data_IF_506541892653
#
_entry.id   IF_506541892653
#
_cell.length_a   1.000
_cell.length_b   1.000
_cell.length_c   1.000
_cell.angle_alpha   90.00
_cell.angle_beta   90.00
_cell.angle_gamma   90.00
#
_symmetry.space_group_name_H-M   'P 1'
#
loop_
_entity.id
_entity.type
_entity.pdbx_description
1 polymer ?
#
# COMPACT_ATOMS: atom_id res chain seq x y z
N UNK A 1 19.74 47.47 13.86
CA UNK A 1 18.79 46.43 14.47
C UNK A 1 18.15 45.59 13.27
N UNK A 2 19.09 44.62 13.55
CA UNK A 2 19.09 43.47 12.31
C UNK A 2 18.16 41.90 12.97
N UNK A 3 16.79 42.68 12.31
CA UNK A 3 15.59 41.22 12.63
C UNK A 3 15.82 40.51 11.60
N UNK A 4 16.50 39.48 12.55
CA UNK A 4 16.44 37.92 11.38
C UNK A 4 15.27 37.32 12.06
N UNK A 5 14.43 37.34 10.60
CA UNK A 5 13.58 36.48 10.25
C UNK A 5 13.63 34.91 10.51
N UNK A 6 13.29 34.30 11.70
CA UNK A 6 13.30 33.12 11.64
C UNK A 6 12.76 32.39 10.08
N UNK A 7 14.02 31.78 9.60
CA UNK A 7 12.88 30.64 8.78
C UNK A 7 12.30 30.04 9.61
N UNK A 8 10.94 29.50 9.23
CA UNK A 8 10.34 28.59 9.68
C UNK A 8 11.16 27.05 9.44
N UNK A 9 11.04 26.05 9.79
CA UNK A 9 10.72 25.12 9.39
C UNK A 9 11.08 24.83 8.38
N UNK A 10 11.87 24.28 7.66
CA UNK A 10 12.27 24.08 6.24
C UNK A 10 11.26 22.47 5.86
N UNK A 11 10.67 23.35 4.89
CA UNK A 11 9.32 22.19 4.45
C UNK A 11 10.53 20.79 3.53
N UNK A 12 10.31 19.92 4.16
CA UNK A 12 10.74 18.36 3.51
C UNK A 12 10.02 18.66 2.33
N UNK A 13 11.79 18.61 1.18
CA UNK A 13 11.46 17.98 -0.04
C UNK A 13 10.67 17.05 -0.53
N UNK A 14 9.50 16.87 -0.52
CA UNK A 14 8.85 15.58 -1.28
C UNK A 14 8.78 15.45 -2.87
N UNK A 15 9.26 14.36 -3.39
CA UNK A 15 9.06 14.12 -4.56
C UNK A 15 7.92 14.70 -5.52
N UNK A 16 6.46 14.92 -4.48
CA UNK A 16 5.45 15.04 -5.54
C UNK A 16 5.06 16.77 -4.93
N UNK A 17 4.48 17.57 -5.77
CA UNK A 17 4.46 18.75 -5.40
C UNK A 17 3.35 18.82 -4.33
N UNK A 18 2.97 20.41 -3.86
CA UNK A 18 2.10 20.45 -2.86
C UNK A 18 0.63 20.83 -3.18
N UNK A 19 -0.21 20.02 -2.58
CA UNK A 19 -1.80 20.09 -3.11
C UNK A 19 -2.12 19.18 -4.08
N UNK A 20 -0.68 18.50 -4.88
CA UNK A 20 -1.43 16.87 -5.43
C UNK A 20 -2.19 16.24 -5.20
N UNK A 21 -3.71 15.88 -6.51
CA UNK A 21 -4.55 14.82 -5.97
C UNK A 21 -3.90 13.52 -6.75
N UNK A 22 -4.40 12.45 -5.69
CA UNK A 22 -4.19 11.15 -6.16
C UNK A 22 -5.30 10.57 -5.44
N UNK A 23 -5.50 8.95 -6.02
CA UNK A 23 -6.34 8.06 -5.70
C UNK A 23 -5.59 7.60 -4.51
N UNK A 24 -6.26 6.90 -3.14
CA UNK A 24 -5.70 6.76 -2.13
C UNK A 24 -6.03 4.90 -2.48
N UNK A 25 -6.93 4.32 -3.06
CA UNK A 25 -6.98 2.68 -3.50
C UNK A 25 -7.42 2.39 -4.50
N UNK A 26 -8.32 1.48 -4.74
CA UNK A 26 -9.12 0.41 -6.27
C UNK A 26 -9.81 1.58 -6.42
N UNK A 27 -9.81 1.77 -8.00
CA UNK A 27 -11.58 1.76 -8.50
C UNK A 27 -12.33 1.04 -9.20
N UNK A 28 -13.57 1.25 -9.34
CA UNK A 28 -14.58 0.51 -10.11
C UNK A 28 -14.18 -0.07 -11.32
N UNK A 29 -14.75 -1.38 -12.02
CA UNK A 29 -14.62 -1.55 -13.06
C UNK A 29 -13.68 -2.42 -13.61
N UNK A 30 -13.52 -2.79 -14.96
CA UNK A 30 -12.73 -3.75 -15.13
C UNK A 30 -11.65 -3.19 -16.52
N UNK A 31 -12.13 -2.01 -16.97
CA UNK A 31 -11.38 -1.46 -18.15
C UNK A 31 -10.05 -0.99 -17.83
N UNK A 32 -8.59 -1.70 -17.79
CA UNK A 32 -7.14 -1.16 -17.03
C UNK A 32 -6.77 -0.24 -18.14
N UNK A 33 -7.41 -0.25 -19.68
CA UNK A 33 -6.50 1.12 -20.28
C UNK A 33 -7.82 2.58 -20.18
N UNK A 34 -8.56 2.15 -20.21
CA UNK A 34 -9.27 3.57 -19.84
C UNK A 34 -9.12 3.82 -18.63
N UNK A 35 -8.88 3.36 -17.60
CA UNK A 35 -8.93 3.53 -15.98
C UNK A 35 -7.32 4.41 -16.23
N UNK A 36 -6.46 3.74 -16.48
CA UNK A 36 -5.16 4.31 -16.69
C UNK A 36 -5.07 5.58 -17.94
N UNK A 37 -5.68 5.39 -18.22
CA UNK A 37 -5.95 7.14 -19.23
C UNK A 37 -5.92 7.63 -18.27
N UNK A 38 -7.77 7.71 -18.12
CA UNK A 38 -8.28 8.49 -16.79
C UNK A 38 -7.19 9.09 -16.06
N UNK A 39 -7.13 8.39 -15.15
CA UNK A 39 -5.71 9.26 -14.15
C UNK A 39 -4.52 9.22 -14.55
N UNK A 40 -4.30 8.70 -15.91
CA UNK A 40 -2.65 10.13 -16.16
C UNK A 40 -3.54 11.31 -17.15
N UNK A 41 -4.63 11.49 -17.57
CA UNK A 41 -5.45 12.56 -17.86
C UNK A 41 -5.88 13.50 -16.96
N UNK A 42 -6.54 13.05 -15.80
CA UNK A 42 -7.06 13.77 -14.54
C UNK A 42 -6.32 14.12 -13.51
N UNK A 43 -4.95 13.47 -13.35
CA UNK A 43 -4.51 13.31 -11.98
C UNK A 43 -2.73 13.95 -12.58
N UNK A 44 -2.46 14.58 -13.43
CA UNK A 44 -1.17 15.01 -13.61
C UNK A 44 -0.49 15.11 -13.15
N UNK A 45 -0.72 15.77 -12.08
CA UNK A 45 0.94 16.27 -10.62
C UNK A 45 1.31 14.51 -10.51
N UNK A 46 0.55 13.98 -10.12
CA UNK A 46 1.09 12.51 -9.25
C UNK A 46 -0.37 11.73 -9.73
N UNK A 47 0.09 10.91 -11.09
CA UNK A 47 -0.20 9.66 -11.48
C UNK A 47 -0.42 8.78 -10.91
N UNK A 48 -1.34 7.59 -10.83
CA UNK A 48 -1.16 6.14 -10.17
C UNK A 48 -1.12 5.11 -11.14
N UNK A 49 -0.26 4.05 -11.14
CA UNK A 49 -0.92 2.93 -11.27
C UNK A 49 -2.55 2.51 -10.80
N UNK A 50 -3.02 1.92 -11.83
CA UNK A 50 -4.13 1.49 -11.34
C UNK A 50 -4.49 0.16 -10.60
N UNK A 51 -5.38 0.35 -9.72
CA UNK A 51 -6.07 -1.04 -9.26
C UNK A 51 -7.12 -1.45 -9.09
N UNK A 52 -7.41 -2.37 -10.32
CA UNK A 52 -9.12 -2.46 -10.95
C UNK A 52 -9.36 -4.27 -9.95
N UNK A 53 -9.85 -4.10 -8.95
CA UNK A 53 -10.51 -5.52 -7.82
C UNK A 53 -11.37 -6.30 -8.90
N UNK A 54 -12.13 -5.38 -9.57
CA UNK A 54 -13.50 -6.34 -10.21
C UNK A 54 -13.02 -7.13 -11.30
N UNK A 55 -11.65 -7.37 -12.24
CA UNK A 55 -10.96 -7.91 -12.98
C UNK A 55 -11.05 -9.77 -12.34
N UNK A 56 -11.50 -9.70 -11.06
CA UNK A 56 -11.47 -10.68 -10.56
C UNK A 56 -10.28 -11.65 -9.66
N UNK A 57 -10.28 -13.10 -9.31
CA UNK A 57 -9.09 -13.41 -8.45
C UNK A 57 -7.45 -12.86 -8.55
N UNK A 58 -6.96 -12.20 -7.74
CA UNK A 58 -5.43 -12.05 -8.38
C UNK A 58 -5.29 -10.43 -9.22
N UNK A 59 -6.77 -9.50 -9.49
CA UNK A 59 -6.55 -8.16 -9.11
C UNK A 59 -6.82 -7.67 -7.77
N UNK A 60 -6.93 -8.40 -6.95
CA UNK A 60 -7.71 -7.81 -5.39
C UNK A 60 -6.19 -7.36 -4.79
N UNK A 61 -6.46 -6.30 -3.99
CA UNK A 61 -5.41 -6.27 -3.15
C UNK A 61 -4.33 -7.09 -2.63
N UNK A 62 -4.83 -8.21 -2.44
CA UNK A 62 -4.02 -9.23 -1.64
C UNK A 62 -3.80 -10.04 -2.72
N UNK A 63 -4.55 -10.69 -3.84
CA UNK A 63 -3.94 -11.37 -5.18
C UNK A 63 -2.63 -10.38 -5.59
N UNK A 64 -2.88 -9.15 -5.72
CA UNK A 64 -1.65 -8.25 -6.69
C UNK A 64 -0.54 -8.24 -5.51
N UNK A 65 -0.65 -7.79 -4.48
CA UNK A 65 0.24 -7.97 -3.56
C UNK A 65 0.57 -9.54 -3.28
N UNK A 66 0.40 -10.38 -3.51
CA UNK A 66 1.01 -11.65 -3.92
C UNK A 66 1.73 -11.84 -4.91
N UNK A 67 1.69 -10.91 -6.02
CA UNK A 67 2.37 -10.92 -7.20
C UNK A 67 3.82 -10.53 -7.08
N UNK A 68 3.61 -9.64 -5.65
CA UNK A 68 5.27 -9.28 -5.13
C UNK A 68 6.12 -10.67 -4.84
N UNK A 69 5.39 -11.71 -4.34
CA UNK A 69 6.17 -11.88 -3.23
C UNK A 69 7.20 -13.09 -4.30
N UNK A 70 8.39 -13.12 -4.02
CA UNK A 70 9.40 -13.63 -4.43
C UNK A 70 9.71 -14.98 -3.70
N UNK A 71 10.07 -16.37 -4.64
CA UNK A 71 10.28 -17.37 -3.66
C UNK A 71 9.02 -18.21 -2.79
N UNK A 72 7.76 -17.12 -2.78
CA UNK A 72 6.76 -17.82 -1.95
C UNK A 72 5.59 -17.63 -3.00
N UNK A 73 5.52 -19.06 -3.49
CA UNK A 73 4.10 -19.29 -4.25
C UNK A 73 2.92 -18.99 -3.36
N UNK A 74 1.72 -18.70 -3.90
CA UNK A 74 0.52 -18.44 -3.65
C UNK A 74 -0.33 -19.41 -4.49
N UNK A 75 -1.56 -19.44 -3.64
CA UNK A 75 -2.79 -20.41 -4.43
C UNK A 75 -4.11 -19.58 -3.84
N UNK A 76 -5.09 -19.92 -4.56
CA UNK A 76 -6.31 -19.52 -3.75
C UNK A 76 -6.99 -20.92 -3.85
N UNK A 77 -7.23 -20.67 -2.45
CA UNK A 77 -8.33 -22.13 -1.64
C UNK A 77 -9.23 -21.98 -1.08
N UNK A 78 -10.30 -22.20 -1.24
CA UNK A 78 -11.92 -21.96 -1.00
C UNK A 78 -11.98 -20.46 -0.50
N UNK A 79 -11.50 -19.48 -1.62
CA UNK A 79 -12.02 -18.50 -1.61
C UNK A 79 -11.02 -17.83 -0.63
N UNK A 80 -9.56 -18.18 -0.32
CA UNK A 80 -8.57 -17.24 1.02
C UNK A 80 -7.47 -17.72 -0.08
N UNK A 81 -6.55 -16.67 -0.15
CA UNK A 81 -5.01 -16.75 -0.41
C UNK A 81 -4.43 -17.48 0.70
N UNK A 82 -3.04 -18.48 0.09
CA UNK A 82 -2.50 -19.80 0.71
C UNK A 82 -1.31 -19.69 0.14
N UNK A 83 -0.19 -19.67 1.23
CA UNK A 83 1.57 -19.96 0.58
C UNK A 83 1.11 -21.92 0.03
N UNK A 84 1.11 -21.51 -1.03
CA UNK A 84 1.74 -23.25 -2.08
C UNK A 84 2.87 -23.60 -2.13
N UNK A 85 3.07 -24.73 -2.43
CA UNK A 85 4.54 -25.46 -1.71
C UNK A 85 5.34 -25.58 -3.32
N UNK A 86 4.73 -24.96 -4.28
CA UNK A 86 4.89 -24.78 -5.68
C UNK A 86 4.11 -24.05 -6.63
N UNK A 87 4.90 -22.99 -7.42
CA UNK A 87 4.31 -21.93 -8.32
C UNK A 87 3.12 -22.77 -9.46
N UNK A 88 2.29 -22.14 -8.92
CA UNK A 88 0.50 -22.30 -9.81
C UNK A 88 0.06 -21.89 -10.42
N UNK A 89 -0.89 -22.30 -10.90
CA UNK A 89 -2.30 -21.32 -12.11
C UNK A 89 -2.21 -19.65 -11.34
N UNK A 90 -2.50 -19.56 -10.31
CA UNK A 90 -3.34 -18.51 -9.54
C UNK A 90 -1.79 -17.76 -9.45
N UNK A 91 -0.84 -18.06 -9.40
CA UNK A 91 0.76 -16.93 -9.35
C UNK A 91 0.77 -16.64 -10.60
N UNK A 92 0.84 -17.14 -11.54
CA UNK A 92 0.80 -17.32 -13.15
C UNK A 92 -0.58 -16.24 -13.11
N UNK A 93 -1.72 -16.53 -13.06
CA UNK A 93 -2.88 -14.98 -13.09
C UNK A 93 -2.56 -13.97 -12.69
N UNK A 94 -2.02 -13.60 -11.20
CA UNK A 94 -1.53 -12.62 -10.46
C UNK A 94 -0.52 -11.97 -11.05
N UNK A 95 0.68 -12.51 -11.33
CA UNK A 95 1.37 -11.99 -12.41
C UNK A 95 0.98 -11.28 -13.84
N UNK A 96 -0.28 -11.84 -14.59
CA UNK A 96 -0.21 -11.55 -15.78
C UNK A 96 -1.35 -10.77 -16.31
N UNK A 97 -1.92 -10.03 -14.34
CA UNK A 97 -2.83 -9.27 -14.33
C UNK A 97 -2.05 -7.89 -14.21
N UNK A 98 -0.60 -7.96 -13.19
CA UNK A 98 -0.12 -7.11 -13.60
C UNK A 98 0.59 -6.35 -14.33
N UNK A 99 1.25 -7.64 -14.83
CA UNK A 99 2.07 -7.22 -16.25
C UNK A 99 1.12 -6.44 -17.27
N UNK A 100 -0.06 -6.81 -17.51
CA UNK A 100 -1.46 -5.99 -18.03
C UNK A 100 -1.42 -4.38 -17.59
N UNK A 101 -1.28 -4.45 -16.57
CA UNK A 101 -1.17 -2.74 -15.80
C UNK A 101 -0.60 -1.89 -16.21
N UNK A 102 1.06 -2.88 -15.91
CA UNK A 102 2.27 -2.51 -16.23
C UNK A 102 2.36 -2.23 -17.96
N UNK A 103 1.89 -2.79 -18.69
CA UNK A 103 1.49 -2.51 -20.19
C UNK A 103 0.71 -1.40 -20.25
N UNK A 104 0.03 -1.02 -19.96
CA UNK A 104 -0.74 0.16 -19.77
C UNK A 104 -0.41 1.17 -19.30
N UNK A 105 -0.04 1.73 -17.79
CA UNK A 105 1.19 2.46 -17.27
C UNK A 105 2.09 2.45 -18.57
N UNK A 106 2.47 2.20 -18.90
CA UNK A 106 3.75 2.19 -20.37
C UNK A 106 3.01 3.04 -21.14
N UNK A 107 2.00 3.04 -21.69
CA UNK A 107 1.31 3.15 -23.03
C UNK A 107 0.78 4.35 -22.52
N UNK A 108 -0.13 4.22 -21.80
CA UNK A 108 -0.46 6.17 -21.37
C UNK A 108 -0.08 7.05 -20.57
N UNK A 109 1.34 6.07 -19.94
CA UNK A 109 2.69 7.53 -19.52
C UNK A 109 3.23 7.66 -20.47
N UNK A 110 3.12 7.26 -21.71
CA UNK A 110 4.12 7.70 -22.02
C UNK A 110 4.79 9.40 -22.92
N UNK A 111 6.48 9.30 -22.58
CA UNK A 111 6.78 11.03 -22.61
C UNK A 111 6.46 11.64 -20.76
N UNK A 112 5.75 10.69 -19.97
CA UNK A 112 5.39 11.35 -18.50
C UNK A 112 7.06 11.90 -17.86
N UNK A 113 7.06 12.58 -17.55
CA UNK A 113 8.01 13.28 -16.44
C UNK A 113 7.17 14.18 -15.36
N UNK A 114 7.60 13.72 -14.37
CA UNK A 114 6.95 14.24 -12.77
C UNK A 114 6.91 13.15 -11.85
N UNK A 115 6.61 12.52 -10.81
CA UNK A 115 6.42 11.72 -9.52
C UNK A 115 5.19 10.47 -10.20
N UNK A 116 5.52 9.51 -9.97
CA UNK A 116 4.31 8.24 -10.71
C UNK A 116 4.03 7.74 -9.25
N UNK A 117 2.83 7.63 -8.91
CA UNK A 117 2.53 6.52 -8.26
C UNK A 117 2.33 5.14 -8.00
N UNK A 118 2.88 3.87 -7.72
CA UNK A 118 2.63 2.79 -7.63
C UNK A 118 2.08 2.11 -5.78
N UNK A 119 1.18 1.07 -6.11
CA UNK A 119 0.73 0.61 -4.73
C UNK A 119 0.74 -0.55 -4.39
N UNK A 120 0.77 -1.09 -3.59
CA UNK A 120 1.01 -2.95 -3.10
C UNK A 120 0.55 -3.06 -1.92
N UNK A 121 -0.12 -3.92 -1.45
CA UNK A 121 -0.46 -4.48 -0.24
C UNK A 121 0.88 -4.70 0.57
N UNK A 122 0.80 -4.53 2.30
CA UNK A 122 2.01 -4.08 2.89
C UNK A 122 2.33 -5.61 3.84
N UNK A 123 3.62 -5.86 4.59
CA UNK A 123 3.24 -6.90 4.85
C UNK A 123 2.56 -7.34 6.23
N UNK A 124 2.35 -6.25 7.10
CA UNK A 124 1.42 -6.61 7.89
C UNK A 124 -0.49 -7.43 7.23
N UNK A 125 -0.68 -6.48 6.49
CA UNK A 125 -1.99 -7.00 5.39
C UNK A 125 -1.94 -7.81 5.27
N UNK A 126 -0.82 -8.06 4.17
CA UNK A 126 -0.24 -9.68 3.73
C UNK A 126 -0.44 -10.70 5.03
N UNK A 127 0.75 -11.10 5.91
CA UNK A 127 0.97 -11.59 6.83
C UNK A 127 -0.73 -11.74 7.88
N UNK A 128 -1.38 -10.54 7.73
CA UNK A 128 -2.64 -11.34 8.03
C UNK A 128 -3.94 -11.34 7.09
N UNK A 129 -3.78 -11.99 5.80
CA UNK A 129 -4.31 -12.46 4.96
C UNK A 129 -3.80 -13.95 4.15
N UNK A 130 -3.13 -14.09 4.21
CA UNK A 130 -2.51 -15.54 3.46
C UNK A 130 -2.65 -16.39 4.41
N UNK A 131 -2.94 -17.64 4.14
CA UNK A 131 -2.88 -18.76 4.90
C UNK A 131 -2.00 -19.64 5.13
N UNK A 132 -1.22 -20.23 5.65
CA UNK A 132 -0.26 -21.41 5.88
C UNK A 132 -0.71 -22.32 5.49
N UNK A 133 0.12 -23.30 4.67
CA UNK A 133 -0.53 -24.99 3.92
C UNK A 133 -0.94 -25.71 5.01
N UNK A 134 -0.83 -25.44 6.38
CA UNK A 134 -1.30 -26.41 7.73
C UNK A 134 -2.50 -25.73 7.95
N UNK A 135 -2.87 -24.42 7.37
CA UNK A 135 -4.08 -23.59 8.15
C UNK A 135 -3.23 -22.90 8.92
N UNK A 136 -4.17 -21.99 9.58
CA UNK A 136 -3.75 -20.40 10.03
C UNK A 136 -3.12 -19.40 9.19
N UNK A 137 -3.16 -18.38 9.49
CA UNK A 137 -2.64 -17.03 8.86
C UNK A 137 -1.72 -16.88 9.32
N UNK A 138 -0.38 -16.43 8.09
CA UNK A 138 1.06 -16.37 8.79
C UNK A 138 1.25 -15.24 9.61
N UNK A 139 0.48 -14.46 10.02
CA UNK A 139 0.74 -13.68 11.19
C UNK A 139 0.62 -14.25 12.95
N UNK A 140 0.58 -15.76 12.54
CA UNK A 140 0.56 -16.72 13.86
C UNK A 140 2.21 -17.19 14.15
N UNK A 141 2.79 -16.81 13.43
CA UNK A 141 4.23 -17.40 13.39
C UNK A 141 5.26 -16.12 12.81
N UNK A 142 6.06 -15.65 13.65
CA UNK A 142 7.16 -14.79 13.47
C UNK A 142 8.14 -14.82 12.30
N UNK A 143 8.24 -16.49 11.97
CA UNK A 143 8.93 -16.69 10.75
C UNK A 143 8.09 -16.24 9.59
N UNK A 144 7.26 -16.62 9.24
CA UNK A 144 6.50 -16.83 8.42
C UNK A 144 6.10 -15.24 8.12
N UNK A 145 6.39 -14.37 9.06
CA UNK A 145 6.44 -12.90 9.22
C UNK A 145 7.27 -12.52 8.76
N UNK A 146 8.72 -13.20 8.60
CA UNK A 146 9.74 -12.60 8.30
C UNK A 146 10.08 -12.99 6.69
N UNK A 147 9.82 -14.06 6.72
CA UNK A 147 9.60 -14.56 5.08
C UNK A 147 8.82 -13.84 4.02
N UNK A 148 7.38 -13.63 4.48
CA UNK A 148 6.82 -12.77 4.32
C UNK A 148 7.03 -10.98 3.63
N UNK A 149 7.86 -10.73 4.40
CA UNK A 149 8.43 -9.11 4.63
C UNK A 149 9.41 -9.31 3.73
N UNK A 150 10.67 -10.01 3.74
CA UNK A 150 11.93 -10.44 3.00
C UNK A 150 11.85 -10.47 1.44
N UNK A 151 11.00 -11.41 1.24
CA UNK A 151 9.91 -11.70 0.09
C UNK A 151 9.45 -10.59 -0.66
N UNK A 152 8.79 -9.53 0.27
CA UNK A 152 7.53 -8.82 -0.40
C UNK A 152 8.92 -7.74 -0.71
N UNK A 153 9.66 -7.60 -0.05
CA UNK A 153 11.15 -6.24 0.03
C UNK A 153 11.25 -6.56 -1.58
N UNK A 154 11.86 -7.59 -1.65
CA UNK A 154 12.87 -7.97 -3.33
C UNK A 154 11.83 -8.09 -4.12
N UNK A 155 10.72 -8.17 -4.14
CA UNK A 155 9.49 -8.08 -5.11
C UNK A 155 9.27 -6.71 -5.52
N UNK A 156 9.25 -5.80 -4.44
CA UNK A 156 8.83 -4.44 -4.65
C UNK A 156 9.73 -3.31 -5.16
N UNK A 157 11.21 -3.97 -4.90
CA UNK A 157 12.38 -3.13 -5.27
C UNK A 157 12.70 -3.71 -6.84
N UNK A 158 12.36 -5.42 -7.22
CA UNK A 158 11.94 -5.49 -8.35
C UNK A 158 10.94 -4.54 -9.57
N UNK A 159 9.80 -4.60 -8.97
CA UNK A 159 8.81 -3.89 -9.20
C UNK A 159 9.22 -2.45 -9.58
N UNK A 160 9.59 -1.68 -8.52
CA UNK A 160 9.90 -0.36 -8.42
C UNK A 160 11.27 0.03 -9.85
N UNK A 161 12.07 -0.94 -9.66
CA UNK A 161 12.79 -1.16 -10.81
C UNK A 161 11.91 -1.15 -12.31
N UNK A 162 11.15 -1.99 -12.29
CA UNK A 162 10.59 -2.19 -13.78
C UNK A 162 9.98 -0.85 -13.56
N UNK A 163 9.51 -0.18 -13.60
CA UNK A 163 8.52 0.86 -13.28
C UNK A 163 9.20 1.84 -13.82
N UNK A 164 10.52 2.26 -13.09
CA UNK A 164 11.88 3.13 -13.48
C UNK A 164 11.88 2.96 -15.18
N UNK A 165 12.07 1.62 -15.65
CA UNK A 165 12.95 1.41 -16.79
C UNK A 165 11.38 1.56 -18.08
N UNK A 166 10.27 1.50 -17.62
CA UNK A 166 9.23 2.03 -18.92
C UNK A 166 8.86 3.07 -18.51
N UNK A 167 9.07 3.80 -17.47
CA UNK A 167 8.73 5.24 -17.73
C UNK A 167 10.23 6.46 -16.87
N UNK A 168 11.54 6.55 -18.15
CA UNK A 168 12.46 6.98 -17.74
C UNK A 168 12.35 8.11 -17.44
N UNK A 169 11.46 9.22 -17.45
CA UNK A 169 11.44 10.42 -17.01
C UNK A 169 10.56 10.31 -15.55
N UNK A 170 10.39 9.51 -15.40
CA UNK A 170 9.52 9.34 -14.08
C UNK A 170 10.11 9.24 -12.79
N UNK A 171 9.82 9.55 -11.52
CA UNK A 171 10.41 9.34 -10.45
C UNK A 171 9.10 8.42 -9.57
N UNK A 172 9.74 7.31 -9.07
CA UNK A 172 8.91 6.20 -8.27
C UNK A 172 8.41 7.04 -7.05
N UNK A 173 7.05 6.58 -6.33
CA UNK A 173 6.34 7.19 -5.14
C UNK A 173 5.57 5.60 -4.93
N UNK A 174 6.43 4.75 -3.48
CA UNK A 174 5.56 3.54 -3.38
C UNK A 174 4.69 3.52 -2.29
N UNK A 175 3.31 3.62 -2.72
CA UNK A 175 2.28 3.34 -1.44
C UNK A 175 1.73 2.23 -0.97
N UNK A 176 2.41 1.79 0.18
CA UNK A 176 2.20 0.63 1.26
C UNK A 176 0.66 0.43 1.79
N UNK A 177 -0.12 -0.21 0.99
CA UNK A 177 -1.35 -0.46 1.92
C UNK A 177 -1.35 -1.06 3.46
N UNK A 178 -1.75 -1.00 4.30
CA UNK A 178 -1.52 -1.26 6.02
C UNK A 178 -3.16 -1.54 6.46
N UNK A 179 -3.91 -1.77 5.51
CA UNK A 179 -5.44 -1.35 6.69
C UNK A 179 -5.50 -2.38 7.79
N UNK A 180 -4.84 -3.53 7.87
CA UNK A 180 -4.71 -4.75 8.73
C UNK A 180 -4.12 -4.58 9.76
N UNK A 181 -3.28 -3.36 10.12
CA UNK A 181 -2.16 -2.50 10.78
C UNK A 181 -2.72 -2.02 12.30
N UNK A 182 -3.67 -1.78 12.31
CA UNK A 182 -4.40 -1.63 13.78
C UNK A 182 -5.09 -2.63 14.23
N UNK A 183 -5.90 -3.74 13.34
CA UNK A 183 -6.17 -5.42 14.06
C UNK A 183 -4.78 -5.85 14.69
N UNK A 184 -3.48 -5.76 13.66
CA UNK A 184 -2.05 -6.47 14.29
C UNK A 184 -1.87 -5.72 15.20
N UNK A 185 -1.34 -4.65 15.51
CA UNK A 185 -1.22 -4.61 16.94
C UNK A 185 -1.84 -4.32 18.14
N UNK A 186 -3.25 -4.42 17.36
CA UNK A 186 -4.11 -4.54 18.96
C UNK A 186 -4.29 -6.08 19.51
N UNK A 187 -3.91 -6.97 18.22
CA UNK A 187 -4.44 -8.38 18.76
C UNK A 187 -6.07 -8.84 18.62
N UNK A 188 -6.73 -8.09 17.23
CA UNK A 188 -7.79 -8.09 16.87
C UNK A 188 -8.24 -8.81 15.64
N UNK A 189 -6.81 -9.15 15.25
CA UNK A 189 -7.11 -10.45 13.82
C UNK A 189 -7.77 -11.47 14.45
N UNK A 190 -9.18 -12.35 13.73
CA UNK A 190 -9.48 -13.68 13.93
C UNK A 190 -9.08 -14.39 13.30
N UNK A 191 -9.01 -15.64 14.51
CA UNK A 191 -8.59 -16.56 13.69
C UNK A 191 -9.41 -17.67 12.65
N UNK A 192 -9.34 -18.34 12.18
CA UNK A 192 -9.76 -19.29 11.21
C UNK A 192 -11.28 -19.22 11.60
N UNK A 193 -11.56 -19.88 13.50
CA UNK A 193 -12.95 -20.31 13.84
C UNK A 193 -13.39 -18.97 13.83
N UNK A 194 -12.81 -17.76 14.14
CA UNK A 194 -13.56 -16.31 14.22
C UNK A 194 -14.06 -16.78 15.69
N UNK A 195 -13.45 -17.55 16.70
CA UNK A 195 -13.69 -17.57 18.30
C UNK A 195 -12.56 -17.12 19.34
N UNK A 196 -11.90 -16.42 18.53
CA UNK A 196 -10.06 -15.84 19.40
C UNK A 196 -9.79 -15.14 17.69
N UNK A 197 -8.18 -14.04 18.56
CA UNK A 197 -7.74 -13.31 17.84
C UNK A 197 -6.49 -13.80 17.85
N UNK A 198 -5.45 -13.79 16.57
CA UNK A 198 -3.89 -13.70 16.91
C UNK A 198 -3.44 -12.65 17.75
N UNK A 199 -2.37 -13.18 18.78
CA UNK A 199 -1.43 -12.41 19.73
C UNK A 199 -1.25 -11.21 19.02
N UNK A 200 -1.39 -9.97 19.87
CA UNK A 200 -0.55 -8.46 19.63
C UNK A 200 0.89 -8.58 18.98
N UNK A 201 1.33 -7.84 17.77
CA UNK A 201 2.48 -7.29 17.55
C UNK A 201 2.58 -6.44 18.42
N UNK A 202 4.15 -6.17 18.84
CA UNK A 202 4.91 -5.28 19.66
C UNK A 202 5.11 -4.35 18.54
N UNK A 203 4.71 -3.19 18.67
CA UNK A 203 5.13 -1.59 17.71
C UNK A 203 6.33 -1.52 17.58
N UNK A 204 7.26 -2.03 18.24
CA UNK A 204 8.89 -1.76 17.54
C UNK A 204 9.03 -2.84 16.51
N UNK A 205 8.15 -4.38 16.28
CA UNK A 205 8.60 -5.22 15.61
C UNK A 205 7.52 -5.14 14.05
N UNK A 206 6.38 -4.27 14.78
CA UNK A 206 5.76 -3.61 13.59
C UNK A 206 6.45 -2.46 12.96
N UNK A 207 7.47 -1.81 12.95
CA UNK A 207 8.51 -0.75 12.35
C UNK A 207 9.35 -1.31 12.00
N UNK A 208 9.56 -2.70 12.71
CA UNK A 208 10.75 -3.29 12.10
C UNK A 208 10.38 -3.72 10.60
N UNK A 209 9.28 -4.54 10.54
CA UNK A 209 8.87 -5.05 9.24
C UNK A 209 9.02 -4.45 8.36
N UNK A 210 7.94 -3.20 8.50
CA UNK A 210 7.45 -1.85 7.25
C UNK A 210 9.20 -1.37 6.65
N UNK A 211 10.08 -1.10 8.12
CA UNK A 211 11.44 -0.76 7.63
C UNK A 211 11.93 -1.50 6.92
N UNK A 212 12.48 -2.49 6.40
CA UNK A 212 12.72 -3.30 6.57
C UNK A 212 12.32 -3.26 4.37
N UNK A 213 11.08 -3.54 4.37
CA UNK A 213 10.42 -3.14 3.23
C UNK A 213 11.19 -1.29 2.60
N UNK A 214 10.82 -0.64 3.11
CA UNK A 214 11.37 0.57 2.95
C UNK A 214 12.53 1.12 2.60
N UNK A 215 13.14 0.72 3.32
CA UNK A 215 14.60 0.62 3.11
C UNK A 215 15.21 -0.29 2.10
N UNK A 216 14.81 -1.45 1.71
CA UNK A 216 14.96 -2.29 0.46
C UNK A 216 14.23 -1.38 -0.62
N UNK A 217 13.20 -0.92 -1.01
CA UNK A 217 12.79 -0.44 -2.17
C UNK A 217 13.36 0.63 -2.64
N UNK A 218 14.00 1.66 -2.03
CA UNK A 218 15.28 2.40 -2.06
C UNK A 218 14.47 3.43 -2.94
N UNK A 219 13.12 3.74 -2.80
CA UNK A 219 12.49 5.03 -3.29
C UNK A 219 11.63 5.52 -1.82
N UNK A 220 10.80 6.67 -1.86
CA UNK A 220 10.11 7.21 -1.13
C UNK A 220 8.85 6.41 -1.06
N UNK A 221 8.68 5.98 0.33
CA UNK A 221 7.25 5.24 0.55
C UNK A 221 6.06 5.88 1.84
N UNK A 222 4.87 6.05 1.06
CA UNK A 222 3.92 6.58 1.94
C UNK A 222 3.04 4.89 2.06
N UNK A 223 2.86 4.91 3.69
CA UNK A 223 1.80 4.33 4.35
C UNK A 223 0.45 4.40 4.50
N UNK A 224 -0.19 4.13 3.93
CA UNK A 224 -1.61 4.00 3.66
C UNK A 224 -2.44 3.24 4.69
N UNK A 225 -3.11 3.97 5.93
CA UNK A 225 -4.23 2.87 6.52
C UNK A 225 -5.75 3.85 6.47
N UNK A 226 -7.00 3.28 5.99
CA UNK A 226 -8.13 3.41 6.19
C UNK A 226 -8.89 2.83 7.34
N UNK A 227 -8.29 2.41 7.74
CA UNK A 227 -9.00 1.78 9.08
C UNK A 227 -8.44 3.21 10.59
N UNK A 228 -9.63 3.38 11.76
CA UNK A 228 -9.23 3.76 12.66
C UNK A 228 -7.94 3.39 13.24
N UNK A 229 -7.79 5.01 14.05
CA UNK A 229 -6.61 4.29 15.11
C UNK A 229 -4.96 4.26 13.92
N UNK A 230 -4.82 4.79 13.78
CA UNK A 230 -3.66 4.63 12.05
C UNK A 230 -2.25 4.97 13.63
N UNK A 231 -1.51 3.75 13.40
CA UNK A 231 -0.54 4.01 14.34
C UNK A 231 0.89 4.81 13.63
N UNK A 232 0.68 6.06 14.15
CA UNK A 232 1.46 7.60 13.78
C UNK A 232 3.16 6.95 14.13
N UNK A 233 3.62 6.52 15.24
CA UNK A 233 4.67 6.54 15.85
C UNK A 233 5.55 5.12 15.48
N UNK A 234 4.13 3.94 14.75
CA UNK A 234 5.20 2.63 14.38
C UNK A 234 5.82 3.62 12.99
N UNK A 235 4.67 3.96 12.01
CA UNK A 235 4.70 4.55 10.66
C UNK A 235 6.02 5.67 10.83
N UNK A 236 6.17 6.50 11.94
CA UNK A 236 7.47 7.34 11.80
C UNK A 236 8.39 6.45 12.24
N UNK A 237 8.74 5.38 13.47
CA UNK A 237 9.85 4.25 13.17
C UNK A 237 10.11 3.51 12.53
N UNK A 238 9.47 3.37 11.61
CA UNK A 238 9.62 2.64 10.06
C UNK A 238 10.15 3.40 9.25
N UNK A 239 10.42 4.49 9.13
CA UNK A 239 10.27 6.06 8.11
C UNK A 239 9.80 6.22 7.00
N UNK A 240 8.49 5.92 7.03
CA UNK A 240 7.75 6.13 6.00
C UNK A 240 8.10 7.86 5.61
N UNK A 241 7.73 7.93 4.30
CA UNK A 241 7.90 9.43 4.12
C UNK A 241 6.47 10.18 4.35
N UNK A 242 5.40 9.59 4.11
CA UNK A 242 4.10 9.48 4.44
C UNK A 242 3.03 8.99 4.87
N UNK A 243 2.03 9.74 5.42
CA UNK A 243 1.18 8.32 5.69
C UNK A 243 -0.14 8.79 4.77
N UNK A 244 -0.74 8.10 4.27
CA UNK A 244 -2.03 7.99 3.69
C UNK A 244 -3.61 7.70 4.41
N UNK A 245 -4.01 8.57 5.32
CA UNK A 245 -5.38 8.25 5.89
C UNK A 245 -6.70 8.37 5.56
N UNK A 246 -7.61 7.87 6.23
CA UNK A 246 -8.91 8.99 5.83
C UNK A 246 -9.27 9.62 7.24
N UNK A 247 -9.14 10.99 6.42
CA UNK A 247 -9.97 12.19 7.74
C UNK A 247 -11.10 12.11 8.37
N UNK A 248 -11.80 11.98 7.82
CA UNK A 248 -13.41 11.32 8.20
C UNK A 248 -12.67 9.94 9.22
N UNK A 249 -11.97 9.26 9.62
CA UNK A 249 -11.96 8.82 11.21
C UNK A 249 -10.42 9.13 12.18
N UNK A 250 -10.63 10.61 11.70
CA UNK A 250 -9.51 11.10 12.72
C UNK A 250 -10.32 12.00 13.38
N UNK A 251 -10.24 11.28 14.86
CA UNK A 251 -10.38 12.02 15.93
C UNK A 251 -9.85 12.87 17.13
N UNK A 252 -8.58 12.65 16.92
CA UNK A 252 -7.94 13.49 17.17
C UNK A 252 -6.65 13.89 16.24
N UNK A 253 -6.33 15.80 16.00
CA UNK A 253 -5.33 15.89 15.27
C UNK A 253 -4.05 15.93 16.20
N UNK A 254 -3.80 15.97 17.14
CA UNK A 254 -2.34 16.42 17.73
C UNK A 254 -1.83 15.81 17.45
N UNK A 255 -2.06 14.04 17.44
CA UNK A 255 -0.77 13.45 17.15
C UNK A 255 -0.03 13.29 15.54
N UNK A 256 -1.00 13.68 14.83
CA UNK A 256 -1.05 13.96 13.57
C UNK A 256 0.13 15.14 13.16
N UNK A 257 -0.24 16.54 13.70
CA UNK A 257 0.17 17.37 14.24
C UNK A 257 2.15 17.68 14.24
N UNK A 258 1.93 16.78 15.46
CA UNK A 258 3.03 16.70 15.76
C UNK A 258 3.77 15.71 14.77
N UNK A 259 3.39 14.45 14.13
CA UNK A 259 4.02 14.00 13.35
C UNK A 259 4.38 14.93 11.74
N UNK A 260 3.41 15.66 11.13
CA UNK A 260 3.87 16.44 10.27
C UNK A 260 4.89 17.89 10.85
N UNK A 261 4.82 18.05 11.74
CA UNK A 261 6.17 19.10 12.06
C UNK A 261 7.53 18.50 12.53
N UNK A 262 7.57 16.68 12.43
CA UNK A 262 8.46 16.08 12.59
C UNK A 262 8.76 15.43 11.18
N UNK A 263 8.03 16.22 10.17
CA UNK A 263 8.74 15.62 9.00
C UNK A 263 7.83 15.01 8.11
N UNK A 264 6.54 13.97 8.25
CA UNK A 264 6.44 12.97 8.09
C UNK A 264 4.81 14.04 6.67
N UNK A 265 5.02 13.58 5.42
CA UNK A 265 3.91 14.04 4.67
C UNK A 265 2.68 13.61 5.26
N UNK A 266 2.00 14.03 4.33
CA UNK A 266 0.31 13.92 5.00
C UNK A 266 -0.21 13.73 2.88
N UNK A 267 -0.87 12.29 2.89
CA UNK A 267 -2.16 12.16 1.96
C UNK A 267 -3.47 12.47 2.65
N UNK A 268 -4.33 13.14 2.49
CA UNK A 268 -5.35 13.52 3.01
C UNK A 268 -6.46 12.80 2.55
N UNK A 269 -6.81 11.72 2.78
CA UNK A 269 -8.03 11.26 2.04
C UNK A 269 -9.46 12.02 2.69
N UNK A 270 -9.83 12.71 1.72
CA UNK A 270 -11.57 14.17 2.07
C UNK A 270 -12.04 13.75 0.99
N UNK A 271 -12.19 12.86 0.08
CA UNK A 271 -13.19 12.54 -0.77
C UNK A 271 -13.70 10.73 -0.88
N UNK A 272 -14.90 11.05 -0.59
CA UNK A 272 -15.45 9.45 -0.02
C UNK A 272 -15.05 8.61 -1.62
N UNK A 273 -14.68 7.63 -1.42
CA UNK A 273 -14.50 6.04 -2.83
C UNK A 273 -15.39 5.56 -2.59
N UNK A 274 -16.77 5.62 -2.11
CA UNK A 274 -17.93 5.03 -2.04
C UNK A 274 -19.08 5.72 -2.79
N UNK A 275 -19.70 5.29 -3.64
CA UNK A 275 -20.82 5.78 -3.74
C UNK A 275 -22.08 5.93 -2.68
N UNK A 276 -22.70 7.06 -2.30
CA UNK A 276 -23.54 6.80 -1.49
C UNK A 276 -24.19 5.94 -1.24
N UNK A 277 -24.54 5.33 -0.03
CA UNK A 277 -25.99 4.17 0.00
C UNK A 277 -27.05 4.66 -0.37
N UNK A 278 -27.48 3.98 -1.19
CA UNK A 278 -29.09 4.53 -2.13
C UNK A 278 -30.02 4.59 -0.69
N UNK A 279 -30.14 5.74 0.04
CA UNK A 279 -31.34 5.84 0.90
C UNK A 279 -32.56 5.34 0.72
N UNK A 280 -33.18 4.44 1.58
CA UNK A 280 -34.68 3.87 1.16
C UNK A 280 -35.57 5.22 0.70
N UNK A 281 -36.08 5.03 0.35
CA UNK A 281 -37.37 5.85 -0.48
C UNK A 281 -37.89 6.02 1.10
N UNK A 282 -38.55 7.14 1.55
CA UNK A 282 -39.81 7.51 2.60
C UNK A 282 -40.78 6.41 2.35
#
# INVERSE_FOLDING_TARGET
MALTLRRGPAVPDFPWARGSATALGSLPGTDVAEAQRLVVGELPELPHLVELPERGPGADMIGRGAAFLVELPVQLYAGRWQIAPRPGRDMRRTADLLERDLDQLTEQGDGYTGTVKVQAAGPWTLAASLELPVGGRMLRDPGAVRDVTDSLAEGLRRHVADVSKRLPGATVLLQLDEPSLPAVLAGRVPTESGLSAYKAVDGPDAAAALRTVIETVGVPVVVHCCAPGVPLQVLRDARAAAVALDLALLKDLDPLGEAIEAGLGLFAGAVPTRPPSAGRPP
#
